data_IF_622916428734
#
_entry.id   IF_622916428734
#
_cell.length_a   1.000
_cell.length_b   1.000
_cell.length_c   1.000
_cell.angle_alpha   90.00
_cell.angle_beta   90.00
_cell.angle_gamma   90.00
#
_symmetry.space_group_name_H-M   'P 1'
#
loop_
_entity.id
_entity.type
_entity.pdbx_description
1 polymer ?
#
# COMPACT_ATOMS: atom_id res chain seq x y z
N UNK A 1 10.52 3.80 -6.91
CA UNK A 1 9.08 3.39 -7.23
C UNK A 1 9.39 1.62 -6.85
N UNK A 2 8.28 1.63 -5.94
CA UNK A 2 8.16 0.15 -5.39
C UNK A 2 7.22 -0.72 -5.81
N UNK A 3 7.32 -1.81 -6.04
CA UNK A 3 6.15 -2.93 -6.51
C UNK A 3 5.70 -4.07 -5.71
N UNK A 4 4.67 -4.17 -5.61
CA UNK A 4 4.39 -5.21 -3.88
C UNK A 4 2.44 -5.67 -4.34
N UNK A 5 2.38 -6.39 -3.60
CA UNK A 5 0.66 -6.98 -3.46
C UNK A 5 -0.08 -6.44 -1.93
N UNK A 6 -1.00 -5.94 -2.20
CA UNK A 6 -1.69 -5.21 -0.98
C UNK A 6 -1.93 -7.09 -0.89
N UNK A 7 -1.65 -7.43 0.45
CA UNK A 7 -2.03 -8.54 1.53
C UNK A 7 -3.36 -8.70 1.68
N UNK A 8 -3.83 -7.23 2.25
CA UNK A 8 -5.39 -7.29 2.91
C UNK A 8 -5.31 -5.67 3.34
N UNK A 9 -6.60 -5.05 2.88
CA UNK A 9 -6.99 -3.70 2.99
C UNK A 9 -8.17 -3.44 3.84
N UNK A 10 -8.30 -2.76 4.93
CA UNK A 10 -9.97 -2.59 5.86
C UNK A 10 -10.28 -0.99 5.51
N UNK A 11 -11.38 -0.75 4.55
CA UNK A 11 -11.99 0.36 4.54
C UNK A 11 -12.85 0.85 5.93
N UNK A 12 -12.78 -0.08 6.77
CA UNK A 12 -13.39 0.61 7.62
C UNK A 12 -12.19 1.21 8.22
N UNK A 13 -11.34 0.64 8.78
CA UNK A 13 -10.38 1.13 9.97
C UNK A 13 -9.51 2.10 8.89
N UNK A 14 -9.36 2.29 7.98
CA UNK A 14 -8.59 2.87 7.13
C UNK A 14 -7.31 2.11 7.09
N UNK A 15 -6.69 1.54 6.81
CA UNK A 15 -5.54 0.98 6.72
C UNK A 15 -5.14 -0.51 6.08
N UNK A 16 -4.49 -1.02 6.20
CA UNK A 16 -3.14 -2.49 5.68
C UNK A 16 -2.35 -2.40 5.59
N UNK A 17 -2.35 -3.56 4.71
CA UNK A 17 -0.01 -3.94 4.43
C UNK A 17 0.11 -4.36 3.20
N UNK A 18 0.89 -3.99 2.75
CA UNK A 18 1.30 -4.57 1.93
C UNK A 18 2.70 -5.41 1.53
N UNK A 19 2.46 -5.98 1.00
CA UNK A 19 3.80 -6.97 1.13
C UNK A 19 4.63 -7.17 -0.33
N UNK A 20 6.28 -6.54 0.12
CA UNK A 20 6.84 -5.87 -1.20
C UNK A 20 7.60 -7.30 -1.80
N UNK A 21 7.46 -6.94 -3.12
CA UNK A 21 8.31 -7.72 -3.47
C UNK A 21 9.73 -7.94 -3.98
N UNK A 22 10.06 -7.42 -3.26
CA UNK A 22 11.80 -7.57 -2.91
C UNK A 22 12.24 -8.32 -1.99
N UNK A 23 10.93 -9.18 -1.22
CA UNK A 23 11.00 -9.81 -0.25
C UNK A 23 11.32 -9.21 1.14
N UNK A 24 11.19 -8.15 1.49
CA UNK A 24 11.79 -7.02 2.46
C UNK A 24 10.25 -7.29 3.18
N UNK A 25 10.37 -6.78 4.24
CA UNK A 25 9.26 -6.50 5.85
C UNK A 25 8.26 -5.80 5.01
N UNK A 26 6.43 -6.62 5.58
CA UNK A 26 5.44 -5.65 5.07
C UNK A 26 5.31 -4.65 5.29
N UNK A 27 4.90 -3.56 4.55
CA UNK A 27 4.32 -2.16 4.64
C UNK A 27 3.35 -1.79 4.96
N UNK A 28 3.23 -1.13 6.09
CA UNK A 28 1.69 -0.18 6.77
C UNK A 28 1.38 0.84 5.35
N UNK A 29 0.29 0.88 5.28
CA UNK A 29 -0.45 1.52 4.14
C UNK A 29 -1.81 2.53 4.72
N UNK A 30 -1.78 3.53 5.10
CA UNK A 30 -3.16 4.54 5.42
C UNK A 30 -3.84 4.39 4.55
N UNK A 31 -5.20 4.79 4.83
CA UNK A 31 -6.05 5.49 3.43
C UNK A 31 -5.68 6.72 3.07
N UNK A 32 -5.41 7.79 3.55
CA UNK A 32 -4.61 9.17 3.18
C UNK A 32 -3.23 8.63 2.63
N UNK A 33 -2.67 8.09 1.83
CA UNK A 33 -2.12 7.58 1.49
C UNK A 33 -1.86 7.03 -0.05
N UNK A 34 -3.25 6.91 -0.21
CA UNK A 34 -3.84 6.51 -1.14
C UNK A 34 -4.08 7.23 -2.06
N UNK A 35 -4.07 7.29 -3.55
CA UNK A 35 -4.05 8.54 -4.25
C UNK A 35 -5.14 8.10 -5.04
N UNK A 36 -6.16 9.37 -4.60
CA UNK A 36 -7.87 10.01 -4.95
C UNK A 36 -8.52 8.87 -5.08
N UNK A 37 -9.46 8.39 -6.03
CA UNK A 37 -10.19 7.64 -6.12
C UNK A 37 -9.89 6.24 -6.14
N UNK A 38 -8.44 5.96 -6.02
CA UNK A 38 -8.04 4.61 -6.04
C UNK A 38 -8.28 3.96 -5.11
N UNK A 39 -8.84 4.65 -3.53
CA UNK A 39 -8.93 4.13 -2.19
C UNK A 39 -9.91 3.13 -2.37
N UNK A 40 -10.96 2.86 -3.00
CA UNK A 40 -11.64 2.43 -3.60
C UNK A 40 -11.82 1.25 -4.57
N UNK A 41 -10.76 1.22 -5.57
CA UNK A 41 -10.57 0.35 -6.42
C UNK A 41 -9.11 -1.18 -5.78
N UNK A 42 -8.57 -0.52 -4.30
CA UNK A 42 -7.57 -1.29 -3.83
C UNK A 42 -8.48 -3.08 -3.32
N UNK A 43 -8.48 -3.94 -3.71
CA UNK A 43 -9.21 -5.06 -2.96
C UNK A 43 -7.47 -5.44 -2.52
N UNK A 44 -7.99 -6.94 -1.53
CA UNK A 44 -7.21 -7.99 -1.54
C UNK A 44 -6.49 -8.63 -2.43
N UNK A 45 -5.04 -8.61 -2.34
CA UNK A 45 -4.16 -9.53 -3.21
C UNK A 45 -4.17 -8.12 -4.57
N UNK A 46 -4.60 -7.47 -4.35
CA UNK A 46 -4.22 -6.47 -5.68
C UNK A 46 -2.34 -6.08 -5.88
N UNK A 47 -2.23 -6.02 -6.86
CA UNK A 47 -0.90 -5.52 -7.35
C UNK A 47 -0.91 -3.69 -7.33
N UNK A 48 0.22 -3.52 -6.44
CA UNK A 48 0.35 -1.94 -6.53
C UNK A 48 1.75 -1.53 -6.72
N UNK A 49 2.08 -0.38 -6.85
CA UNK A 49 3.06 0.42 -6.69
C UNK A 49 3.09 1.29 -5.61
N UNK A 50 4.07 1.45 -5.61
CA UNK A 50 4.16 3.19 -4.23
C UNK A 50 5.88 3.14 -4.20
N UNK A 51 5.70 4.09 -2.83
CA UNK A 51 7.01 4.89 -2.02
C UNK A 51 6.93 4.55 -1.47
N UNK A 52 8.06 4.61 -0.23
CA UNK A 52 8.35 4.24 1.27
C UNK A 52 8.42 5.47 1.68
N UNK A 53 8.00 5.98 2.85
CA UNK A 53 8.51 6.93 3.74
C UNK A 53 8.89 6.22 5.12
N UNK A 54 9.86 6.74 5.31
CA UNK A 54 10.08 6.45 6.91
C UNK A 54 10.13 8.10 8.23
N UNK A 55 9.11 7.45 9.20
CA UNK A 55 8.75 8.59 9.56
C UNK A 55 8.86 7.72 11.30
N UNK A 56 10.45 8.56 12.03
CA UNK A 56 10.59 8.02 13.54
C UNK A 56 10.76 6.78 13.13
N UNK A 57 10.51 5.70 13.70
CA UNK A 57 10.70 4.17 13.39
C UNK A 57 9.88 3.93 12.61
N UNK A 58 9.19 4.14 11.94
CA UNK A 58 8.40 3.29 11.50
C UNK A 58 8.33 3.98 9.79
N UNK A 59 7.96 2.17 8.78
CA UNK A 59 8.02 2.86 7.40
C UNK A 59 6.96 2.38 7.07
N UNK A 60 6.41 3.26 6.05
CA UNK A 60 5.03 3.10 5.59
C UNK A 60 4.88 3.56 3.70
N UNK A 61 3.95 2.89 3.19
CA UNK A 61 4.06 3.11 2.19
C UNK A 61 3.29 4.41 1.77
N UNK A 62 3.60 5.49 1.15
CA UNK A 62 2.93 6.78 0.37
C UNK A 62 2.58 6.42 -1.28
N UNK A 63 1.73 7.31 -1.33
CA UNK A 63 1.87 7.62 -3.23
C UNK A 63 1.55 6.14 -3.97
N UNK A 64 0.36 5.35 -3.53
CA UNK A 64 0.42 4.58 -3.85
C UNK A 64 -1.12 4.55 -4.92
N UNK A 65 -0.85 3.59 -5.75
CA UNK A 65 -1.86 3.08 -7.01
C UNK A 65 -1.76 1.61 -7.39
N UNK A 66 -2.94 1.13 -7.73
CA UNK A 66 -2.78 -0.01 -8.12
C UNK A 66 -2.98 0.07 -9.62
N UNK A 67 -1.30 -1.43 -9.66
CA UNK A 67 -1.47 -1.74 -11.10
C UNK A 67 -2.17 -2.17 -11.88
N UNK A 68 -2.74 -1.61 -13.20
CA UNK A 68 -3.75 -2.77 -14.27
C UNK A 68 -2.32 -3.74 -14.87
N UNK A 69 -3.02 -4.68 -14.96
CA UNK A 69 -2.47 -6.14 -15.85
C UNK A 69 -3.24 -6.01 -17.28
#
# INVERSE_FOLDING_TARGET
>A
MIFGTMKWFSADRGFGLITRDDGGTDVFVHFSAIAGSCAQGIEDNQRVEFDIAQSHREIHAVNIRPLRS
#
